data_IF_522652750869
#
_entry.id   IF_522652750869
#
_cell.length_a   1.000
_cell.length_b   1.000
_cell.length_c   1.000
_cell.angle_alpha   90.00
_cell.angle_beta   90.00
_cell.angle_gamma   90.00
#
_symmetry.space_group_name_H-M   'P 1'
#
loop_
_entity.id
_entity.type
_entity.pdbx_description
1 polymer ?
2 non-polymer ?
3 non-polymer ?
4 water ?
#
# COMPACT_ATOMS: atom_id res chain seq x y z
N UNK A 25 -20.65 5.37 19.11
CA UNK A 25 -19.96 4.60 20.20
C UNK A 25 -19.32 5.48 21.30
N UNK A 26 -18.68 4.86 22.29
CA UNK A 26 -18.08 5.63 23.35
C UNK A 26 -16.64 6.05 23.02
N UNK A 27 -16.24 7.20 23.55
CA UNK A 27 -14.86 7.71 23.49
C UNK A 27 -13.76 6.67 23.74
N UNK A 28 -13.91 5.89 24.82
CA UNK A 28 -12.90 4.92 25.24
C UNK A 28 -12.80 3.87 24.15
N UNK A 29 -13.96 3.46 23.66
CA UNK A 29 -14.06 2.46 22.62
C UNK A 29 -13.42 2.92 21.30
N UNK A 30 -13.73 4.14 20.89
CA UNK A 30 -13.13 4.74 19.70
C UNK A 30 -11.61 4.86 19.80
N UNK A 31 -11.16 5.33 20.95
CA UNK A 31 -9.76 5.56 21.20
C UNK A 31 -8.97 4.24 21.30
N UNK A 32 -9.53 3.23 21.92
CA UNK A 32 -8.92 1.89 21.94
C UNK A 32 -8.91 1.22 20.58
N UNK A 33 -9.89 1.56 19.75
CA UNK A 33 -9.95 1.19 18.33
C UNK A 33 -8.77 1.83 17.54
N UNK A 34 -8.56 3.14 17.72
CA UNK A 34 -7.46 3.85 17.06
C UNK A 34 -6.06 3.38 17.44
N UNK A 35 -5.93 2.86 18.65
CA UNK A 35 -4.64 2.60 19.27
C UNK A 35 -3.67 1.77 18.47
N UNK A 36 -4.12 0.63 17.92
CA UNK A 36 -3.23 -0.07 17.02
C UNK A 36 -2.79 0.73 15.77
N UNK A 37 -3.62 1.59 15.20
CA UNK A 37 -3.27 2.37 14.00
C UNK A 37 -2.33 3.51 14.38
N UNK A 38 -2.53 4.07 15.56
CA UNK A 38 -1.57 5.00 16.09
C UNK A 38 -0.21 4.31 16.26
N UNK A 39 -0.21 3.06 16.68
CA UNK A 39 1.03 2.40 16.92
C UNK A 39 1.74 2.19 15.62
N UNK A 40 0.99 1.77 14.60
CA UNK A 40 1.54 1.48 13.27
C UNK A 40 2.09 2.75 12.60
N UNK A 41 1.38 3.87 12.73
CA UNK A 41 1.70 5.15 12.08
C UNK A 41 2.81 5.97 12.72
N UNK A 42 3.06 5.73 14.00
CA UNK A 42 4.07 6.51 14.73
C UNK A 42 5.51 6.39 14.20
N UNK A 43 6.14 7.54 14.00
CA UNK A 43 7.47 7.57 13.43
C UNK A 43 7.55 7.25 11.94
N UNK A 44 6.42 7.03 11.26
CA UNK A 44 6.43 6.74 9.83
C UNK A 44 6.30 8.09 9.12
N UNK A 45 6.68 8.12 7.84
CA UNK A 45 6.60 9.29 6.95
C UNK A 45 5.33 9.23 6.04
N UNK A 46 4.61 10.32 6.05
CA UNK A 46 3.42 10.45 5.22
C UNK A 46 3.58 11.72 4.39
N UNK A 47 3.46 11.57 3.08
CA UNK A 47 3.52 12.66 2.12
C UNK A 47 2.08 12.92 1.72
N UNK A 48 1.61 14.13 1.95
CA UNK A 48 0.26 14.46 1.61
C UNK A 48 0.20 15.37 0.37
N UNK A 49 -0.38 14.87 -0.73
CA UNK A 49 -0.58 15.69 -1.93
C UNK A 49 -1.96 16.36 -1.85
N UNK A 50 -2.01 17.67 -1.71
CA UNK A 50 -3.24 18.38 -1.40
C UNK A 50 -3.77 19.24 -2.53
N UNK A 51 -5.00 18.97 -2.91
CA UNK A 51 -5.64 19.69 -3.96
C UNK A 51 -5.79 21.14 -3.49
N UNK A 52 -5.45 22.09 -4.34
CA UNK A 52 -5.40 23.50 -3.98
C UNK A 52 -6.76 24.10 -3.61
N UNK A 53 -7.85 23.50 -4.11
CA UNK A 53 -9.19 23.93 -3.72
C UNK A 53 -9.53 23.70 -2.27
N UNK A 54 -8.82 22.79 -1.61
CA UNK A 54 -9.05 22.52 -0.18
C UNK A 54 -8.53 23.60 0.79
N UNK A 55 -7.71 24.51 0.25
CA UNK A 55 -7.00 25.48 1.06
C UNK A 55 -7.66 26.82 0.96
N UNK A 56 -8.92 26.80 0.55
CA UNK A 56 -9.62 27.97 0.02
C UNK A 56 -10.80 28.28 0.86
N UNK A 57 -11.50 27.24 1.31
CA UNK A 57 -12.73 27.42 2.11
C UNK A 57 -12.33 27.21 3.55
N UNK A 58 -13.32 26.94 4.41
CA UNK A 58 -13.09 26.48 5.78
C UNK A 58 -12.80 24.97 5.91
N UNK A 59 -12.62 24.30 4.77
CA UNK A 59 -12.06 22.96 4.74
C UNK A 59 -10.58 23.03 5.11
N UNK A 60 -10.00 24.22 4.90
CA UNK A 60 -8.65 24.56 5.31
C UNK A 60 -8.47 24.41 6.83
N UNK A 61 -9.42 24.98 7.58
CA UNK A 61 -9.39 24.97 9.05
C UNK A 61 -9.52 23.56 9.61
N UNK A 62 -10.36 22.77 8.98
CA UNK A 62 -10.54 21.41 9.33
C UNK A 62 -9.25 20.61 9.11
N UNK A 63 -8.55 20.94 8.04
CA UNK A 63 -7.37 20.18 7.58
C UNK A 63 -6.12 20.45 8.42
N UNK A 64 -5.90 21.72 8.74
CA UNK A 64 -4.84 22.12 9.60
C UNK A 64 -5.00 21.43 10.94
N UNK A 65 -6.24 21.36 11.43
CA UNK A 65 -6.49 20.73 12.72
C UNK A 65 -6.16 19.25 12.70
N UNK A 66 -6.50 18.56 11.62
CA UNK A 66 -6.30 17.12 11.54
C UNK A 66 -4.83 16.81 11.31
N UNK A 67 -4.16 17.67 10.53
CA UNK A 67 -2.71 17.57 10.30
C UNK A 67 -1.93 17.96 11.57
N UNK A 68 -2.42 18.93 12.30
CA UNK A 68 -1.85 19.25 13.60
C UNK A 68 -1.94 18.01 14.46
N UNK A 69 -3.08 17.33 14.47
CA UNK A 69 -3.27 16.15 15.32
C UNK A 69 -2.28 15.04 14.95
N UNK A 70 -2.19 14.72 13.66
CA UNK A 70 -1.19 13.79 13.11
C UNK A 70 0.24 14.11 13.53
N UNK A 71 0.55 15.38 13.59
CA UNK A 71 1.82 15.81 14.08
C UNK A 71 2.01 15.32 15.52
N UNK A 72 0.97 15.52 16.31
CA UNK A 72 0.99 15.21 17.72
C UNK A 72 1.06 13.72 17.96
N UNK A 73 0.77 12.91 16.93
CA UNK A 73 0.80 11.46 17.03
C UNK A 73 2.13 10.86 16.56
N UNK A 74 3.16 11.70 16.42
CA UNK A 74 4.51 11.23 15.96
C UNK A 74 4.62 10.81 14.47
N UNK A 75 3.68 11.29 13.66
CA UNK A 75 3.75 11.15 12.15
C UNK A 75 4.62 12.24 11.53
N UNK A 76 5.57 11.82 10.73
CA UNK A 76 6.43 12.72 9.95
C UNK A 76 5.70 13.11 8.68
N UNK A 77 5.53 14.39 8.48
CA UNK A 77 4.56 14.91 7.55
C UNK A 77 5.16 15.84 6.53
N UNK A 78 4.95 15.52 5.27
CA UNK A 78 5.39 16.40 4.17
C UNK A 78 4.16 16.67 3.38
N UNK A 79 3.83 17.95 3.27
CA UNK A 79 2.61 18.39 2.61
C UNK A 79 2.96 19.11 1.32
N UNK A 80 2.29 18.75 0.23
CA UNK A 80 2.44 19.48 -1.06
C UNK A 80 1.07 19.78 -1.63
N UNK A 81 0.89 21.01 -2.12
CA UNK A 81 -0.41 21.42 -2.65
C UNK A 81 -0.34 21.64 -4.16
N UNK A 82 -1.51 21.73 -4.79
CA UNK A 82 -1.60 22.01 -6.22
C UNK A 82 -1.96 23.46 -6.38
N UNK A 83 -1.90 23.95 -7.64
CA UNK A 83 -2.27 25.35 -7.98
C UNK A 83 -3.16 25.48 -9.24
N UNK A 84 -3.13 24.48 -10.12
CA UNK A 84 -3.84 24.47 -11.38
C UNK A 84 -5.18 25.14 -11.31
N UNK A 85 -6.09 24.63 -10.46
CA UNK A 85 -7.46 25.16 -10.46
C UNK A 85 -7.51 26.64 -10.05
N UNK A 86 -6.58 27.08 -9.20
CA UNK A 86 -6.58 28.49 -8.80
C UNK A 86 -6.16 29.38 -9.99
N UNK A 87 -5.18 28.88 -10.73
CA UNK A 87 -4.68 29.56 -11.89
C UNK A 87 -5.78 29.69 -12.95
N UNK A 88 -6.68 28.71 -13.01
CA UNK A 88 -7.75 28.75 -14.04
C UNK A 88 -8.88 29.71 -13.66
N UNK A 89 -9.18 29.75 -12.36
CA UNK A 89 -10.07 30.76 -11.79
C UNK A 89 -9.43 32.16 -11.88
N UNK A 90 -8.21 32.23 -12.42
CA UNK A 90 -7.56 33.50 -12.72
C UNK A 90 -7.40 33.62 -14.24
N UNK A 91 -7.04 32.51 -14.88
CA UNK A 91 -6.95 32.43 -16.33
C UNK A 91 -8.34 32.48 -16.92
N UNK A 92 -8.95 31.32 -17.16
CA UNK A 92 -10.27 31.25 -17.81
C UNK A 92 -11.12 32.48 -17.51
N UNK A 93 -11.24 32.84 -16.23
CA UNK A 93 -11.95 34.05 -15.79
C UNK A 93 -11.15 35.32 -16.02
N UNK A 94 -10.72 35.52 -17.27
CA UNK A 94 -9.90 36.66 -17.70
C UNK A 94 -9.92 36.80 -19.21
N UNK A 95 -9.96 35.66 -19.92
CA UNK A 95 -9.93 35.66 -21.37
C UNK A 95 -8.72 34.97 -21.92
N UNK A 96 -8.14 34.10 -21.10
CA UNK A 96 -7.03 33.24 -21.51
C UNK A 96 -7.40 31.80 -21.23
N UNK A 97 -7.15 30.93 -22.23
CA UNK A 97 -7.48 29.52 -22.08
C UNK A 97 -6.24 28.67 -21.74
N UNK A 98 -6.32 27.87 -20.65
CA UNK A 98 -5.22 26.94 -20.28
C UNK A 98 -5.21 25.72 -21.25
N UNK A 99 -3.95 25.27 -21.56
CA UNK A 99 -3.76 24.11 -22.44
C UNK A 99 -3.08 23.00 -21.67
N UNK A 100 -3.55 21.77 -21.88
CA UNK A 100 -3.22 20.71 -20.93
C UNK A 100 -2.75 19.43 -21.60
N UNK A 101 -1.72 19.57 -22.42
CA UNK A 101 -0.99 18.46 -23.02
C UNK A 101 -0.64 17.43 -21.95
N UNK A 102 -1.38 16.32 -21.94
CA UNK A 102 -1.28 15.23 -20.93
C UNK A 102 -1.63 15.64 -19.51
N UNK A 103 -2.51 16.63 -19.36
CA UNK A 103 -2.87 17.06 -18.01
C UNK A 103 -1.82 17.97 -17.41
N UNK A 104 -0.65 17.99 -18.06
CA UNK A 104 0.42 18.97 -17.78
C UNK A 104 0.08 20.31 -18.39
N UNK A 105 -0.15 21.28 -17.51
CA UNK A 105 -0.48 22.63 -17.84
C UNK A 105 0.71 23.38 -18.48
N UNK A 106 0.47 23.93 -19.68
CA UNK A 106 1.39 24.94 -20.24
C UNK A 106 1.27 26.16 -19.31
N UNK A 107 2.42 26.64 -18.87
CA UNK A 107 2.48 27.69 -17.89
C UNK A 107 3.48 28.74 -18.32
N UNK A 108 2.98 29.92 -18.67
CA UNK A 108 3.85 31.00 -19.12
C UNK A 108 4.34 31.81 -17.93
N UNK A 109 5.21 32.78 -18.20
CA UNK A 109 5.73 33.69 -17.18
C UNK A 109 4.65 34.31 -16.28
N UNK A 110 3.54 34.74 -16.88
CA UNK A 110 2.45 35.37 -16.12
C UNK A 110 1.75 34.37 -15.17
N UNK A 111 1.58 33.12 -15.63
CA UNK A 111 0.97 32.05 -14.82
C UNK A 111 1.90 31.62 -13.69
N UNK A 112 3.20 31.54 -14.02
CA UNK A 112 4.25 31.22 -13.07
C UNK A 112 4.24 32.21 -11.92
N UNK A 113 4.09 33.50 -12.22
CA UNK A 113 4.11 34.54 -11.19
C UNK A 113 2.90 34.50 -10.27
N UNK A 114 1.75 34.15 -10.84
CA UNK A 114 0.53 33.96 -10.07
C UNK A 114 0.67 32.79 -9.07
N UNK A 115 1.26 31.71 -9.54
CA UNK A 115 1.50 30.53 -8.72
C UNK A 115 2.37 30.88 -7.53
N UNK A 116 3.37 31.74 -7.71
CA UNK A 116 4.19 32.25 -6.60
C UNK A 116 3.40 33.08 -5.60
N UNK A 117 2.45 33.86 -6.08
CA UNK A 117 1.54 34.64 -5.23
C UNK A 117 0.57 33.76 -4.45
N UNK A 118 -0.06 32.81 -5.15
CA UNK A 118 -0.94 31.84 -4.57
C UNK A 118 -0.28 30.97 -3.51
N UNK A 119 0.96 30.56 -3.77
CA UNK A 119 1.72 29.71 -2.86
C UNK A 119 2.00 30.41 -1.52
N UNK A 120 2.19 31.73 -1.55
CA UNK A 120 2.40 32.57 -0.39
C UNK A 120 1.07 32.79 0.33
N UNK A 121 -0.01 33.05 -0.43
CA UNK A 121 -1.35 33.23 0.15
C UNK A 121 -1.67 32.00 0.99
N UNK A 122 -1.49 30.85 0.35
CA UNK A 122 -1.87 29.55 0.86
C UNK A 122 -1.02 29.03 2.04
N UNK A 123 0.30 29.26 1.98
CA UNK A 123 1.15 28.86 3.08
C UNK A 123 0.84 29.72 4.30
N UNK A 124 0.58 31.01 4.08
CA UNK A 124 0.19 31.92 5.18
C UNK A 124 -1.13 31.50 5.79
N UNK A 125 -2.09 31.15 4.94
CA UNK A 125 -3.43 30.74 5.38
C UNK A 125 -3.31 29.49 6.19
N UNK A 126 -2.55 28.53 5.70
CA UNK A 126 -2.39 27.27 6.39
C UNK A 126 -1.72 27.49 7.72
N UNK A 127 -0.64 28.24 7.72
CA UNK A 127 0.06 28.56 8.96
C UNK A 127 -0.82 29.21 10.05
N UNK A 128 -1.69 30.12 9.62
CA UNK A 128 -2.63 30.79 10.51
C UNK A 128 -3.68 29.84 11.04
N UNK A 129 -4.17 28.95 10.17
CA UNK A 129 -5.19 27.97 10.56
C UNK A 129 -4.63 26.90 11.49
N UNK A 130 -3.32 26.78 11.48
CA UNK A 130 -2.65 25.73 12.23
C UNK A 130 -2.33 26.28 13.63
N UNK A 131 -2.02 27.56 13.66
CA UNK A 131 -1.76 28.29 14.88
C UNK A 131 -2.98 28.48 15.77
N UNK A 132 -4.16 28.47 15.16
CA UNK A 132 -5.42 28.68 15.88
C UNK A 132 -6.36 27.48 15.84
N UNK A 133 -5.79 26.28 16.05
CA UNK A 133 -6.49 24.97 15.95
C UNK A 133 -5.52 23.77 15.91
N UNK A 142 1.38 26.45 16.97
CA UNK A 142 2.30 25.97 17.99
C UNK A 142 2.96 24.67 17.51
N UNK A 143 2.49 24.21 16.36
CA UNK A 143 3.06 23.06 15.73
C UNK A 143 4.08 23.58 14.71
N UNK A 144 5.31 23.13 14.81
CA UNK A 144 6.36 23.68 13.97
C UNK A 144 6.20 23.30 12.48
N UNK A 145 6.24 24.31 11.61
CA UNK A 145 5.94 24.14 10.19
C UNK A 145 7.05 24.78 9.50
N UNK A 146 7.66 24.07 8.58
CA UNK A 146 8.88 24.58 7.95
C UNK A 146 8.78 24.41 6.43
N UNK A 147 9.40 25.31 5.68
CA UNK A 147 9.50 25.08 4.26
C UNK A 147 10.88 25.52 3.84
N UNK A 148 11.33 25.06 2.69
CA UNK A 148 12.70 25.31 2.27
C UNK A 148 12.96 25.15 0.80
N UNK A 149 14.18 25.39 0.36
CA UNK A 149 14.43 25.20 -1.05
C UNK A 149 14.77 23.74 -1.39
N UNK A 150 13.84 22.81 -1.16
CA UNK A 150 14.16 21.39 -1.25
C UNK A 150 14.14 20.84 -2.68
N UNK A 151 13.34 21.44 -3.55
CA UNK A 151 13.21 20.93 -4.92
C UNK A 151 14.00 21.74 -5.94
N UNK A 152 14.76 21.02 -6.75
CA UNK A 152 15.35 21.62 -7.92
C UNK A 152 14.62 21.02 -9.11
N UNK A 153 14.14 21.89 -9.98
CA UNK A 153 13.31 21.50 -11.13
C UNK A 153 14.05 21.66 -12.46
N UNK A 154 13.54 20.99 -13.49
CA UNK A 154 13.91 21.23 -14.88
C UNK A 154 12.63 21.40 -15.68
N UNK A 155 12.67 22.15 -16.81
CA UNK A 155 11.44 22.25 -17.58
C UNK A 155 11.11 20.89 -18.23
N UNK A 156 9.83 20.62 -18.41
CA UNK A 156 9.41 19.44 -19.21
C UNK A 156 9.83 19.52 -20.70
N UNK A 157 10.13 20.72 -21.18
CA UNK A 157 10.41 20.96 -22.58
C UNK A 157 9.16 20.94 -23.44
N UNK A 158 9.19 20.14 -24.50
CA UNK A 158 8.19 20.20 -25.57
C UNK A 158 7.35 18.92 -25.70
N UNK A 159 6.13 18.95 -25.20
CA UNK A 159 5.29 17.78 -25.43
C UNK A 159 4.41 17.90 -26.65
N UNK A 160 4.72 17.03 -27.62
CA UNK A 160 3.95 16.87 -28.84
C UNK A 160 3.99 18.09 -29.77
N UNK A 161 5.15 18.76 -29.86
CA UNK A 161 5.25 20.00 -30.67
C UNK A 161 4.81 21.24 -29.90
N UNK A 162 4.22 21.04 -28.72
CA UNK A 162 3.76 22.12 -27.83
C UNK A 162 4.76 22.48 -26.73
N UNK A 163 5.43 23.63 -26.86
CA UNK A 163 6.28 24.20 -25.81
C UNK A 163 5.49 24.29 -24.51
N UNK A 164 6.07 23.78 -23.43
CA UNK A 164 5.37 23.69 -22.17
C UNK A 164 5.77 24.81 -21.22
N UNK A 165 6.83 25.52 -21.60
CA UNK A 165 7.28 26.76 -21.00
C UNK A 165 7.75 26.48 -19.57
N UNK A 166 7.10 27.14 -18.60
CA UNK A 166 7.52 27.03 -17.21
C UNK A 166 7.04 25.79 -16.47
N UNK A 167 6.40 24.85 -17.18
CA UNK A 167 6.09 23.54 -16.61
C UNK A 167 7.34 22.67 -16.45
N UNK A 168 7.67 22.45 -15.18
CA UNK A 168 8.88 21.76 -14.79
C UNK A 168 8.57 20.55 -13.98
N UNK A 169 9.51 19.63 -13.94
CA UNK A 169 9.37 18.36 -13.26
C UNK A 169 10.53 18.34 -12.26
N UNK A 170 10.37 17.70 -11.10
CA UNK A 170 11.47 17.67 -10.14
C UNK A 170 12.67 16.95 -10.77
N UNK A 171 13.79 17.63 -10.79
CA UNK A 171 15.06 17.06 -11.22
C UNK A 171 15.81 16.47 -10.01
N UNK A 172 15.91 17.23 -8.92
CA UNK A 172 16.56 16.72 -7.69
C UNK A 172 15.79 17.15 -6.44
N UNK A 173 15.65 16.23 -5.49
CA UNK A 173 15.06 16.58 -4.21
C UNK A 173 16.15 16.48 -3.10
N UNK A 174 16.19 17.48 -2.22
CA UNK A 174 17.20 17.45 -1.16
C UNK A 174 16.73 16.56 0.00
N UNK A 175 17.00 15.27 -0.14
CA UNK A 175 16.49 14.29 0.83
C UNK A 175 17.11 14.44 2.22
N UNK A 176 18.37 14.87 2.27
CA UNK A 176 19.07 15.06 3.53
C UNK A 176 18.46 16.21 4.32
N UNK A 177 18.18 17.33 3.67
CA UNK A 177 17.59 18.46 4.30
C UNK A 177 16.20 18.13 4.78
N UNK A 178 15.44 17.36 3.98
CA UNK A 178 14.11 16.93 4.37
C UNK A 178 14.09 16.03 5.60
N UNK A 179 14.94 15.01 5.61
CA UNK A 179 15.07 14.10 6.75
C UNK A 179 15.45 14.79 8.02
N UNK A 180 16.38 15.74 7.93
CA UNK A 180 16.82 16.56 9.01
C UNK A 180 15.65 17.34 9.69
N UNK A 181 14.73 17.94 8.91
CA UNK A 181 13.53 18.59 9.39
C UNK A 181 12.49 17.64 9.99
N UNK A 182 12.21 16.51 9.33
CA UNK A 182 11.27 15.52 9.86
C UNK A 182 11.75 14.90 11.15
N UNK A 183 13.05 14.60 11.22
CA UNK A 183 13.68 14.04 12.38
C UNK A 183 13.51 14.95 13.64
N UNK A 184 13.61 16.26 13.45
CA UNK A 184 13.43 17.29 14.52
C UNK A 184 11.97 17.51 14.89
N UNK A 185 11.07 16.86 14.17
CA UNK A 185 9.60 16.93 14.44
C UNK A 185 8.89 17.96 13.60
N UNK A 186 9.57 18.59 12.65
CA UNK A 186 8.94 19.68 11.91
C UNK A 186 7.94 19.19 10.87
N UNK A 187 6.81 19.89 10.71
CA UNK A 187 5.98 19.61 9.52
C UNK A 187 6.63 20.30 8.32
N UNK A 188 6.74 19.59 7.20
CA UNK A 188 7.33 20.17 5.99
C UNK A 188 6.23 20.57 4.99
N UNK A 189 6.25 21.85 4.63
CA UNK A 189 5.37 22.40 3.66
C UNK A 189 6.07 22.73 2.35
N UNK A 190 5.56 22.22 1.25
CA UNK A 190 6.13 22.46 -0.07
C UNK A 190 5.12 23.04 -1.05
N UNK A 191 5.53 24.12 -1.76
CA UNK A 191 4.68 24.59 -2.87
C UNK A 191 4.90 23.74 -4.11
N UNK A 192 4.01 23.86 -5.09
CA UNK A 192 4.29 23.17 -6.37
C UNK A 192 5.25 23.94 -7.32
N UNK A 193 6.39 24.39 -6.77
CA UNK A 193 7.39 25.28 -7.40
C UNK A 193 8.79 24.74 -7.10
N UNK A 194 9.58 24.44 -8.15
CA UNK A 194 11.01 24.14 -8.00
C UNK A 194 11.87 25.16 -8.76
N UNK A 195 13.11 25.35 -8.34
CA UNK A 195 14.05 26.24 -9.03
C UNK A 195 15.17 25.47 -9.71
N UNK A 196 15.86 26.14 -10.62
CA UNK A 196 16.88 25.52 -11.44
C UNK A 196 18.22 26.20 -11.31
N UNK A 197 19.26 25.47 -11.72
CA UNK A 197 20.59 26.00 -11.88
C UNK A 197 20.67 27.27 -12.79
N UNK A 198 19.71 27.46 -13.67
CA UNK A 198 19.67 28.67 -14.53
C UNK A 198 18.99 29.86 -13.88
N UNK A 199 18.71 29.75 -12.59
CA UNK A 199 18.05 30.80 -11.76
C UNK A 199 16.60 31.06 -12.13
N UNK A 200 15.93 30.03 -12.63
CA UNK A 200 14.50 30.11 -12.93
C UNK A 200 13.67 29.26 -11.97
N UNK A 201 12.41 29.66 -11.80
CA UNK A 201 11.41 28.89 -11.10
C UNK A 201 10.45 28.18 -12.07
N UNK A 202 10.17 26.92 -11.76
CA UNK A 202 9.24 26.12 -12.56
C UNK A 202 8.02 25.63 -11.81
N UNK A 203 6.97 25.42 -12.59
CA UNK A 203 5.67 25.04 -12.06
C UNK A 203 5.57 23.56 -12.04
N UNK A 204 5.32 23.00 -10.87
CA UNK A 204 5.31 21.55 -10.75
C UNK A 204 3.88 21.04 -10.70
N UNK A 205 3.70 19.85 -11.23
CA UNK A 205 2.46 19.15 -11.12
C UNK A 205 2.44 18.46 -9.73
N UNK A 206 1.40 18.70 -8.93
CA UNK A 206 1.36 18.24 -7.57
C UNK A 206 1.27 16.75 -7.48
N UNK A 207 0.43 16.16 -8.35
CA UNK A 207 0.14 14.74 -8.27
C UNK A 207 1.44 14.00 -8.51
N UNK A 208 2.21 14.45 -9.50
CA UNK A 208 3.52 13.86 -9.81
C UNK A 208 4.60 14.18 -8.81
N UNK A 209 4.68 15.44 -8.38
CA UNK A 209 5.59 15.92 -7.35
C UNK A 209 5.56 15.15 -6.01
N UNK A 210 4.35 14.90 -5.47
CA UNK A 210 4.19 14.15 -4.18
C UNK A 210 4.70 12.74 -4.31
N UNK A 211 4.48 12.13 -5.46
CA UNK A 211 4.85 10.74 -5.68
C UNK A 211 6.36 10.67 -5.84
N UNK A 212 6.92 11.63 -6.53
CA UNK A 212 8.37 11.77 -6.61
C UNK A 212 9.01 11.98 -5.19
N UNK A 213 8.54 12.98 -4.45
CA UNK A 213 9.06 13.23 -3.08
C UNK A 213 8.91 11.97 -2.15
N UNK A 214 7.74 11.33 -2.21
CA UNK A 214 7.43 10.10 -1.50
C UNK A 214 8.40 8.95 -1.75
N UNK A 215 8.80 8.78 -3.02
CA UNK A 215 9.80 7.79 -3.40
C UNK A 215 11.20 8.19 -2.90
N UNK A 216 11.58 9.45 -3.14
CA UNK A 216 12.82 9.98 -2.58
C UNK A 216 12.93 9.72 -1.05
N UNK A 217 11.83 9.85 -0.34
CA UNK A 217 11.83 9.65 1.13
C UNK A 217 11.60 8.19 1.49
N UNK A 218 11.22 7.40 0.51
CA UNK A 218 10.75 6.02 0.81
C UNK A 218 9.67 6.09 1.86
N UNK A 219 8.82 7.11 1.76
CA UNK A 219 7.67 7.29 2.63
C UNK A 219 6.86 6.01 2.68
N UNK A 220 6.44 5.59 3.87
CA UNK A 220 5.53 4.44 4.02
C UNK A 220 4.15 4.74 3.42
N UNK A 221 3.78 5.99 3.36
CA UNK A 221 2.47 6.32 2.90
C UNK A 221 2.46 7.61 2.08
N UNK A 222 1.80 7.53 0.91
CA UNK A 222 1.38 8.69 0.12
C UNK A 222 -0.15 8.87 0.19
N UNK A 223 -0.62 10.05 0.58
CA UNK A 223 -2.05 10.39 0.59
C UNK A 223 -2.43 11.52 -0.39
N UNK A 224 -3.39 11.24 -1.28
CA UNK A 224 -3.92 12.28 -2.13
C UNK A 224 -5.26 12.71 -1.54
N UNK A 225 -5.36 14.02 -1.26
CA UNK A 225 -6.57 14.61 -0.66
C UNK A 225 -7.20 15.34 -1.81
N UNK A 226 -8.30 14.78 -2.30
CA UNK A 226 -8.88 15.16 -3.58
C UNK A 226 -10.25 15.64 -3.23
N UNK A 227 -11.01 15.92 -4.27
CA UNK A 227 -12.40 16.25 -4.13
C UNK A 227 -13.34 15.05 -4.39
N UNK A 228 -12.76 13.85 -4.49
CA UNK A 228 -13.51 12.63 -4.82
C UNK A 228 -13.37 11.60 -3.71
N UNK A 229 -14.39 10.75 -3.59
CA UNK A 229 -14.43 9.70 -2.58
C UNK A 229 -13.44 8.56 -2.86
N UNK A 230 -12.62 8.69 -3.89
CA UNK A 230 -11.60 7.68 -4.16
C UNK A 230 -11.84 7.10 -5.53
N UNK A 231 -11.27 5.93 -5.81
CA UNK A 231 -11.43 5.34 -7.14
C UNK A 231 -12.62 4.38 -7.21
N UNK A 232 -13.50 4.61 -8.19
CA UNK A 232 -14.70 3.78 -8.41
C UNK A 232 -14.49 2.59 -9.34
N UNK A 233 -15.21 1.51 -9.06
CA UNK A 233 -15.20 0.31 -9.87
C UNK A 233 -16.11 0.45 -11.11
N UNK A 234 -15.97 -0.47 -12.09
CA UNK A 234 -16.78 -0.38 -13.32
C UNK A 234 -18.29 -0.39 -13.01
N UNK A 235 -18.67 -1.14 -11.96
CA UNK A 235 -20.06 -1.17 -11.51
C UNK A 235 -20.47 0.05 -10.63
N UNK A 236 -19.62 1.08 -10.59
CA UNK A 236 -19.94 2.36 -9.95
C UNK A 236 -19.55 2.50 -8.49
N UNK A 237 -19.38 1.36 -7.83
CA UNK A 237 -19.03 1.28 -6.41
C UNK A 237 -17.61 1.76 -6.08
N UNK A 238 -17.44 2.33 -4.89
CA UNK A 238 -16.12 2.81 -4.44
C UNK A 238 -15.22 1.64 -4.16
N UNK A 239 -14.09 1.60 -4.85
CA UNK A 239 -13.05 0.61 -4.60
C UNK A 239 -12.34 0.94 -3.29
N UNK A 240 -12.77 0.25 -2.24
CA UNK A 240 -12.18 0.43 -0.92
C UNK A 240 -10.67 0.14 -0.96
N UNK A 241 -10.31 -1.01 -1.51
CA UNK A 241 -8.92 -1.48 -1.50
C UNK A 241 -8.57 -2.08 -2.88
N UNK A 242 -7.43 -1.66 -3.43
CA UNK A 242 -6.99 -2.12 -4.74
C UNK A 242 -5.54 -2.56 -4.73
N UNK A 243 -5.21 -3.62 -5.46
CA UNK A 243 -3.82 -3.86 -5.82
C UNK A 243 -3.47 -2.91 -6.93
N UNK A 244 -2.17 -2.77 -7.19
CA UNK A 244 -1.68 -1.89 -8.25
C UNK A 244 -2.06 -2.47 -9.60
N UNK A 245 -2.33 -3.76 -9.63
CA UNK A 245 -2.81 -4.45 -10.84
C UNK A 245 -4.28 -4.12 -11.07
N UNK A 246 -5.06 -4.22 -10.00
CA UNK A 246 -6.43 -3.80 -10.02
C UNK A 246 -6.55 -2.32 -10.43
N UNK A 247 -5.68 -1.46 -9.91
CA UNK A 247 -5.74 -0.04 -10.21
C UNK A 247 -5.48 0.17 -11.72
N UNK A 248 -4.44 -0.50 -12.17
CA UNK A 248 -4.02 -0.48 -13.55
C UNK A 248 -5.16 -0.87 -14.53
N UNK A 249 -5.84 -1.99 -14.27
CA UNK A 249 -6.92 -2.44 -15.17
C UNK A 249 -8.18 -1.54 -15.16
N UNK A 250 -8.28 -0.61 -14.20
CA UNK A 250 -9.42 0.31 -14.09
C UNK A 250 -9.22 1.52 -14.94
N UNK A 251 -7.97 1.94 -15.06
CA UNK A 251 -7.59 3.09 -15.85
C UNK A 251 -7.99 2.92 -17.33
N UNK A 252 -8.11 1.67 -17.80
CA UNK A 252 -8.51 1.37 -19.20
C UNK A 252 -9.76 2.19 -19.58
N UNK A 253 -10.70 2.30 -18.64
CA UNK A 253 -12.00 2.95 -18.91
C UNK A 253 -12.30 4.10 -17.95
N UNK A 254 -11.25 4.81 -17.57
CA UNK A 254 -11.38 5.85 -16.56
C UNK A 254 -11.13 7.24 -17.16
N UNK A 255 -11.73 8.24 -16.52
CA UNK A 255 -11.55 9.65 -16.89
C UNK A 255 -10.08 10.05 -16.75
N UNK A 256 -9.69 11.11 -17.45
CA UNK A 256 -8.30 11.57 -17.52
C UNK A 256 -7.63 11.83 -16.16
N UNK A 257 -8.31 12.63 -15.33
CA UNK A 257 -7.86 12.98 -13.99
C UNK A 257 -7.57 11.76 -13.16
N UNK A 258 -8.52 10.81 -13.13
CA UNK A 258 -8.27 9.59 -12.38
C UNK A 258 -7.21 8.67 -12.98
N UNK A 259 -7.06 8.67 -14.28
CA UNK A 259 -5.93 7.96 -14.94
C UNK A 259 -4.54 8.46 -14.45
N UNK A 260 -4.42 9.78 -14.27
CA UNK A 260 -3.17 10.34 -13.82
C UNK A 260 -2.89 10.05 -12.34
N UNK A 261 -3.93 10.13 -11.52
CA UNK A 261 -3.84 9.70 -10.16
C UNK A 261 -3.22 8.31 -10.05
N UNK A 262 -3.81 7.33 -10.77
CA UNK A 262 -3.38 5.92 -10.78
C UNK A 262 -1.91 5.75 -11.22
N UNK A 263 -1.57 6.46 -12.28
CA UNK A 263 -0.26 6.43 -12.89
C UNK A 263 0.82 6.87 -11.88
N UNK A 264 0.50 7.92 -11.14
CA UNK A 264 1.41 8.41 -10.14
C UNK A 264 1.46 7.52 -8.93
N UNK A 265 0.30 7.01 -8.54
CA UNK A 265 0.19 6.10 -7.42
C UNK A 265 0.96 4.81 -7.63
N UNK A 266 0.81 4.26 -8.81
CA UNK A 266 1.53 3.04 -9.23
C UNK A 266 3.02 3.24 -9.34
N UNK A 267 3.44 4.39 -9.85
CA UNK A 267 4.86 4.63 -9.90
C UNK A 267 5.45 4.82 -8.50
N UNK A 268 4.72 5.47 -7.59
CA UNK A 268 5.13 5.57 -6.16
C UNK A 268 5.36 4.19 -5.57
N UNK A 269 4.36 3.30 -5.69
CA UNK A 269 4.48 1.92 -5.16
C UNK A 269 5.70 1.20 -5.74
N UNK A 270 5.83 1.28 -7.05
CA UNK A 270 6.92 0.62 -7.76
C UNK A 270 8.26 1.20 -7.26
N UNK A 271 8.22 2.48 -6.89
CA UNK A 271 9.39 3.20 -6.39
C UNK A 271 9.68 3.01 -4.90
N UNK A 272 8.83 2.26 -4.20
CA UNK A 272 9.11 1.89 -2.79
C UNK A 272 8.17 2.42 -1.71
N UNK A 273 7.23 3.28 -2.08
CA UNK A 273 6.20 3.73 -1.14
C UNK A 273 5.31 2.53 -0.86
N UNK A 274 4.96 2.35 0.41
CA UNK A 274 4.28 1.14 0.84
C UNK A 274 2.80 1.15 0.50
N UNK A 275 2.18 2.31 0.45
CA UNK A 275 0.73 2.39 0.36
C UNK A 275 0.29 3.74 -0.15
N UNK A 276 -0.61 3.73 -1.12
CA UNK A 276 -1.07 5.02 -1.56
C UNK A 276 -2.58 5.15 -1.30
N UNK A 277 -3.01 6.26 -0.77
CA UNK A 277 -4.43 6.40 -0.45
C UNK A 277 -5.06 7.59 -1.12
N UNK A 278 -6.30 7.41 -1.54
CA UNK A 278 -7.04 8.48 -2.21
C UNK A 278 -8.31 8.82 -1.44
N UNK A 279 -8.46 10.08 -1.06
CA UNK A 279 -9.55 10.51 -0.21
C UNK A 279 -10.14 11.82 -0.65
N UNK A 280 -11.29 12.14 -0.11
CA UNK A 280 -11.98 13.39 -0.34
C UNK A 280 -11.68 14.31 0.83
N UNK A 281 -10.83 15.30 0.60
CA UNK A 281 -10.42 16.15 1.72
C UNK A 281 -11.54 17.12 2.00
N UNK A 282 -12.63 17.06 1.22
CA UNK A 282 -13.88 17.82 1.48
C UNK A 282 -14.86 17.07 2.40
N UNK A 283 -14.61 15.78 2.65
CA UNK A 283 -15.39 15.03 3.59
C UNK A 283 -14.76 15.24 4.98
N UNK A 284 -15.40 16.11 5.77
CA UNK A 284 -14.97 16.49 7.13
C UNK A 284 -14.51 15.31 7.96
N UNK A 285 -13.23 15.30 8.33
CA UNK A 285 -12.66 14.22 9.16
C UNK A 285 -12.20 12.96 8.43
N UNK A 286 -12.18 12.95 7.11
CA UNK A 286 -11.85 11.73 6.33
C UNK A 286 -10.40 11.23 6.49
N UNK A 287 -9.47 12.14 6.72
CA UNK A 287 -8.06 11.79 6.98
C UNK A 287 -7.89 10.96 8.25
N UNK A 288 -8.67 11.32 9.27
CA UNK A 288 -8.64 10.57 10.54
C UNK A 288 -9.28 9.19 10.40
N UNK A 289 -10.45 9.18 9.80
CA UNK A 289 -11.17 7.98 9.47
C UNK A 289 -10.36 6.98 8.61
N UNK A 290 -9.62 7.48 7.63
CA UNK A 290 -8.77 6.63 6.80
C UNK A 290 -7.59 6.04 7.56
N UNK A 291 -6.85 6.90 8.27
CA UNK A 291 -5.66 6.45 9.04
C UNK A 291 -5.91 5.66 10.29
N UNK A 292 -7.06 5.85 10.93
CA UNK A 292 -7.21 5.31 12.29
C UNK A 292 -8.36 4.37 12.62
N UNK A 293 -9.07 3.91 11.59
CA UNK A 293 -10.15 2.93 11.71
C UNK A 293 -9.88 1.74 10.82
N UNK A 294 -10.38 0.56 11.23
CA UNK A 294 -10.26 -0.67 10.42
C UNK A 294 -10.94 -0.41 9.09
N UNK A 295 -12.15 0.17 9.20
CA UNK A 295 -12.97 0.43 8.05
C UNK A 295 -12.31 1.37 7.06
N UNK A 296 -11.92 2.56 7.53
CA UNK A 296 -11.35 3.58 6.66
C UNK A 296 -12.14 3.87 5.39
N UNK A 297 -12.54 5.13 5.20
CA UNK A 297 -13.11 5.61 3.92
C UNK A 297 -12.11 5.56 2.72
N UNK A 298 -12.48 6.11 1.56
CA UNK A 298 -11.53 6.24 0.45
C UNK A 298 -10.94 4.97 -0.17
N UNK A 299 -9.94 5.14 -1.03
CA UNK A 299 -9.31 4.03 -1.75
C UNK A 299 -7.88 3.85 -1.30
N UNK A 300 -7.52 2.59 -1.10
CA UNK A 300 -6.18 2.20 -0.68
C UNK A 300 -5.50 1.30 -1.73
N UNK A 301 -4.31 1.71 -2.17
CA UNK A 301 -3.62 0.95 -3.22
C UNK A 301 -2.27 0.50 -2.71
N UNK A 302 -1.99 -0.78 -2.93
CA UNK A 302 -0.76 -1.42 -2.50
C UNK A 302 -0.29 -2.34 -3.58
N UNK A 303 1.03 -2.51 -3.67
CA UNK A 303 1.62 -3.41 -4.66
C UNK A 303 1.79 -4.83 -4.13
N UNK A 304 1.10 -5.74 -4.82
CA UNK A 304 1.34 -7.18 -4.74
C UNK A 304 2.74 -7.54 -5.26
N UNK A 305 3.67 -7.83 -4.35
CA UNK A 305 4.96 -8.35 -4.79
C UNK A 305 4.82 -9.68 -5.58
N UNK A 306 5.87 -10.00 -6.34
CA UNK A 306 5.95 -11.11 -7.31
C UNK A 306 6.32 -12.39 -6.60
N UNK A 307 5.38 -13.33 -6.53
CA UNK A 307 5.69 -14.67 -6.04
C UNK A 307 4.91 -15.69 -6.84
N UNK A 308 5.53 -16.12 -7.95
CA UNK A 308 5.01 -17.18 -8.80
C UNK A 308 4.79 -18.50 -7.99
N UNK A 309 3.53 -18.86 -7.79
CA UNK A 309 3.20 -20.13 -7.14
C UNK A 309 2.37 -20.96 -8.11
N UNK A 310 2.83 -22.17 -8.37
CA UNK A 310 2.15 -23.02 -9.33
C UNK A 310 1.99 -24.49 -8.89
N UNK A 311 1.09 -25.18 -9.57
CA UNK A 311 0.95 -26.60 -9.41
C UNK A 311 2.31 -27.24 -9.64
N UNK A 312 2.73 -28.07 -8.70
CA UNK A 312 3.91 -28.87 -8.85
C UNK A 312 3.71 -29.92 -9.97
N UNK A 313 4.75 -30.19 -10.76
CA UNK A 313 4.73 -31.30 -11.70
C UNK A 313 5.87 -32.29 -11.39
N UNK A 314 5.95 -33.33 -12.21
CA UNK A 314 6.98 -34.36 -12.09
C UNK A 314 8.42 -33.85 -11.82
N UNK A 315 8.88 -32.88 -12.61
CA UNK A 315 10.27 -32.37 -12.57
C UNK A 315 10.66 -31.60 -11.30
N UNK A 316 9.64 -31.11 -10.56
CA UNK A 316 9.82 -30.46 -9.25
C UNK A 316 10.29 -31.36 -8.09
N UNK A 317 10.13 -32.67 -8.23
CA UNK A 317 10.23 -33.56 -7.08
C UNK A 317 11.58 -33.53 -6.37
N UNK A 318 12.71 -33.59 -7.12
CA UNK A 318 14.03 -33.48 -6.48
C UNK A 318 14.22 -32.18 -5.66
N UNK A 319 13.82 -31.04 -6.22
CA UNK A 319 13.79 -29.75 -5.52
C UNK A 319 12.95 -29.77 -4.26
N UNK A 320 11.80 -30.43 -4.34
CA UNK A 320 10.91 -30.57 -3.19
C UNK A 320 11.53 -31.50 -2.14
N UNK A 321 12.03 -32.66 -2.58
CA UNK A 321 12.69 -33.60 -1.71
C UNK A 321 13.87 -32.92 -0.95
N UNK A 322 14.81 -32.32 -1.67
CA UNK A 322 15.94 -31.64 -1.05
C UNK A 322 15.52 -30.65 0.06
N UNK A 323 14.45 -29.91 -0.17
CA UNK A 323 13.91 -28.97 0.81
C UNK A 323 13.31 -29.64 2.06
N UNK A 324 12.54 -30.70 1.79
CA UNK A 324 11.73 -31.39 2.77
C UNK A 324 12.57 -32.30 3.66
N UNK A 325 13.59 -32.91 3.05
CA UNK A 325 14.38 -33.90 3.73
C UNK A 325 15.05 -33.45 5.06
N UNK A 326 15.72 -32.25 5.09
CA UNK A 326 16.29 -31.77 6.37
C UNK A 326 15.27 -31.78 7.50
N UNK A 327 14.07 -31.33 7.15
CA UNK A 327 12.98 -31.12 8.06
C UNK A 327 12.40 -32.45 8.52
N UNK A 328 12.27 -33.36 7.56
CA UNK A 328 11.79 -34.69 7.92
C UNK A 328 12.80 -35.39 8.83
N UNK A 329 14.10 -35.11 8.60
CA UNK A 329 15.19 -35.57 9.47
C UNK A 329 15.10 -35.04 10.91
N UNK A 330 14.69 -33.80 11.02
CA UNK A 330 14.47 -33.13 12.32
C UNK A 330 13.17 -33.49 13.09
N UNK A 331 12.23 -34.17 12.44
CA UNK A 331 10.99 -34.61 13.12
C UNK A 331 9.92 -33.52 13.13
N UNK A 332 10.02 -32.63 12.16
CA UNK A 332 9.15 -31.49 11.99
C UNK A 332 8.18 -31.82 10.86
N UNK A 333 8.69 -32.43 9.80
CA UNK A 333 7.87 -32.85 8.69
C UNK A 333 7.81 -34.35 8.66
N UNK A 334 6.59 -34.89 8.49
CA UNK A 334 6.34 -36.31 8.27
C UNK A 334 7.16 -36.75 7.11
N UNK A 335 7.69 -37.96 7.27
CA UNK A 335 8.45 -38.65 6.26
C UNK A 335 7.57 -38.82 5.04
N UNK A 336 8.04 -38.28 3.92
CA UNK A 336 7.44 -38.60 2.62
C UNK A 336 8.16 -39.77 1.88
N UNK A 337 8.51 -39.57 0.62
CA UNK A 337 9.15 -40.67 -0.20
C UNK A 337 8.87 -40.46 -1.69
N UNK A 338 9.94 -40.58 -2.46
CA UNK A 338 9.96 -40.40 -3.91
C UNK A 338 8.66 -40.90 -4.55
N UNK A 339 8.20 -42.08 -4.13
CA UNK A 339 6.94 -42.67 -4.62
C UNK A 339 5.67 -41.92 -4.14
N UNK A 340 5.58 -41.62 -2.83
CA UNK A 340 4.46 -40.80 -2.31
C UNK A 340 4.30 -39.55 -3.16
N UNK A 341 5.36 -38.72 -3.21
CA UNK A 341 5.37 -37.50 -3.97
C UNK A 341 5.03 -37.68 -5.47
N UNK A 342 5.60 -38.72 -6.12
CA UNK A 342 5.30 -39.01 -7.54
C UNK A 342 3.78 -39.24 -7.76
N UNK A 343 3.18 -40.01 -6.87
CA UNK A 343 1.74 -40.36 -6.95
C UNK A 343 0.76 -39.34 -6.33
N UNK A 344 1.27 -38.28 -5.69
CA UNK A 344 0.47 -37.21 -5.04
C UNK A 344 0.92 -35.80 -5.47
N UNK A 345 1.77 -35.71 -6.50
CA UNK A 345 2.35 -34.45 -6.95
C UNK A 345 1.34 -33.34 -7.24
N UNK A 346 0.15 -33.76 -7.68
CA UNK A 346 -0.96 -32.88 -7.99
C UNK A 346 -1.49 -32.08 -6.79
N UNK A 347 -1.23 -32.56 -5.57
CA UNK A 347 -1.73 -31.89 -4.39
C UNK A 347 -0.74 -30.86 -3.83
N UNK A 348 0.47 -30.83 -4.42
CA UNK A 348 1.51 -29.86 -4.05
C UNK A 348 1.49 -28.58 -4.88
N UNK A 349 1.81 -27.50 -4.18
CA UNK A 349 2.10 -26.25 -4.82
C UNK A 349 3.56 -25.89 -4.49
N UNK A 350 4.19 -25.13 -5.38
CA UNK A 350 5.59 -24.75 -5.21
C UNK A 350 5.72 -23.31 -5.58
N UNK A 351 6.61 -22.64 -4.86
CA UNK A 351 6.89 -21.19 -4.98
C UNK A 351 8.27 -21.07 -5.57
N UNK A 352 8.38 -20.29 -6.63
CA UNK A 352 9.59 -20.20 -7.44
C UNK A 352 9.89 -18.77 -7.85
N UNK A 353 11.18 -18.48 -7.94
CA UNK A 353 11.68 -17.19 -8.41
C UNK A 353 12.95 -17.49 -9.20
N UNK A 354 13.02 -16.98 -10.44
CA UNK A 354 14.13 -17.25 -11.39
C UNK A 354 14.45 -18.74 -11.56
N UNK A 355 13.43 -19.56 -11.77
CA UNK A 355 13.64 -21.02 -11.84
C UNK A 355 13.95 -21.70 -10.50
N UNK A 356 14.49 -20.93 -9.56
CA UNK A 356 14.77 -21.41 -8.21
C UNK A 356 13.52 -21.71 -7.38
N UNK A 357 13.43 -22.93 -6.85
CA UNK A 357 12.40 -23.33 -5.89
C UNK A 357 12.73 -22.85 -4.47
N UNK A 358 11.77 -22.18 -3.83
CA UNK A 358 11.98 -21.68 -2.48
C UNK A 358 10.97 -22.10 -1.45
N UNK A 359 9.84 -22.67 -1.89
CA UNK A 359 8.82 -23.14 -0.97
C UNK A 359 7.86 -24.17 -1.53
N UNK A 360 7.19 -24.91 -0.64
CA UNK A 360 6.17 -25.86 -1.04
C UNK A 360 5.08 -25.97 0.02
N UNK A 361 3.93 -26.52 -0.37
CA UNK A 361 2.83 -26.77 0.58
C UNK A 361 1.83 -27.70 -0.09
N UNK A 362 1.25 -28.63 0.69
CA UNK A 362 0.26 -29.54 0.10
C UNK A 362 -1.12 -29.38 0.69
N UNK A 363 -2.11 -29.64 -0.15
CA UNK A 363 -3.51 -29.70 0.32
C UNK A 363 -3.98 -31.15 0.33
N UNK A 364 -4.16 -31.64 1.55
CA UNK A 364 -4.69 -32.97 1.82
C UNK A 364 -6.22 -32.88 1.97
N UNK A 365 -6.91 -33.85 1.40
CA UNK A 365 -8.36 -33.93 1.45
C UNK A 365 -8.86 -35.20 2.14
N UNK A 366 -10.14 -35.18 2.51
CA UNK A 366 -10.73 -36.20 3.35
C UNK A 366 -12.10 -36.64 2.82
N UNK A 367 -12.63 -37.73 3.40
CA UNK A 367 -14.02 -38.15 3.12
C UNK A 367 -15.03 -37.05 3.54
N UNK A 368 -14.74 -36.33 4.62
CA UNK A 368 -15.47 -35.15 5.00
C UNK A 368 -15.18 -34.06 3.95
N UNK A 369 -16.12 -33.83 3.02
CA UNK A 369 -15.95 -32.87 1.90
C UNK A 369 -15.62 -31.39 2.33
N UNK A 370 -15.99 -31.05 3.57
CA UNK A 370 -15.78 -29.72 4.16
C UNK A 370 -14.35 -29.47 4.72
N UNK A 371 -13.54 -30.53 4.77
CA UNK A 371 -12.28 -30.56 5.51
C UNK A 371 -11.10 -30.63 4.58
N UNK A 372 -10.02 -29.94 4.97
CA UNK A 372 -8.77 -29.92 4.24
C UNK A 372 -7.66 -29.85 5.26
N UNK A 373 -6.46 -30.14 4.81
CA UNK A 373 -5.31 -30.00 5.67
C UNK A 373 -4.16 -29.39 4.87
N UNK A 374 -3.55 -28.38 5.46
CA UNK A 374 -2.35 -27.83 4.92
C UNK A 374 -1.21 -28.70 5.44
N UNK A 375 -0.54 -29.33 4.48
CA UNK A 375 0.51 -30.31 4.78
C UNK A 375 1.81 -29.86 4.15
N UNK A 376 2.92 -30.21 4.80
CA UNK A 376 4.26 -30.16 4.19
C UNK A 376 4.69 -28.70 3.86
N UNK A 377 4.32 -27.76 4.73
CA UNK A 377 4.64 -26.33 4.52
C UNK A 377 6.08 -26.11 4.90
N UNK A 378 6.81 -25.45 4.00
CA UNK A 378 8.24 -25.33 4.10
C UNK A 378 8.80 -24.24 3.22
N UNK A 379 9.62 -23.39 3.84
CA UNK A 379 10.34 -22.38 3.11
C UNK A 379 11.83 -22.61 3.32
N UNK A 380 12.59 -22.43 2.26
CA UNK A 380 14.02 -22.62 2.39
C UNK A 380 14.55 -21.64 3.45
N UNK A 381 15.45 -22.12 4.34
CA UNK A 381 15.93 -21.32 5.45
C UNK A 381 16.52 -19.98 4.98
N UNK A 382 17.21 -19.99 3.83
CA UNK A 382 17.83 -18.78 3.25
C UNK A 382 16.82 -17.74 2.79
N UNK A 383 15.58 -18.18 2.57
CA UNK A 383 14.52 -17.35 1.98
C UNK A 383 13.40 -17.04 2.97
N UNK A 384 13.60 -17.40 4.23
CA UNK A 384 12.57 -17.23 5.27
C UNK A 384 12.33 -15.79 5.70
N UNK A 385 11.31 -15.55 6.53
CA UNK A 385 11.02 -14.21 7.11
C UNK A 385 10.58 -13.13 6.11
N UNK A 386 10.84 -13.37 4.82
CA UNK A 386 10.35 -12.50 3.77
C UNK A 386 8.94 -12.77 3.23
N UNK A 387 8.03 -13.30 4.05
CA UNK A 387 6.64 -13.53 3.64
C UNK A 387 6.30 -14.74 2.77
N UNK A 388 7.32 -15.46 2.30
CA UNK A 388 7.04 -16.61 1.44
C UNK A 388 6.02 -17.64 2.02
N UNK A 389 6.19 -17.95 3.31
CA UNK A 389 5.26 -18.89 3.97
C UNK A 389 3.80 -18.46 3.84
N UNK A 390 3.54 -17.24 4.25
CA UNK A 390 2.18 -16.67 4.23
C UNK A 390 1.48 -16.77 2.87
N UNK A 391 2.26 -16.50 1.81
CA UNK A 391 1.81 -16.60 0.41
C UNK A 391 1.46 -18.05 -0.01
N UNK A 392 2.09 -19.02 0.65
CA UNK A 392 1.89 -20.44 0.36
C UNK A 392 0.61 -20.88 1.05
N UNK A 393 0.46 -20.48 2.32
CA UNK A 393 -0.78 -20.71 3.06
C UNK A 393 -1.97 -20.06 2.35
N UNK A 394 -1.81 -18.82 1.91
CA UNK A 394 -2.90 -18.12 1.23
C UNK A 394 -3.30 -18.86 -0.06
N UNK A 395 -2.31 -19.20 -0.87
CA UNK A 395 -2.52 -19.92 -2.11
C UNK A 395 -3.25 -21.22 -1.86
N UNK A 396 -2.80 -22.01 -0.86
CA UNK A 396 -3.54 -23.19 -0.51
C UNK A 396 -4.97 -22.94 0.05
N UNK A 397 -5.21 -21.83 0.78
CA UNK A 397 -6.61 -21.65 1.21
C UNK A 397 -7.49 -21.28 0.01
N UNK A 398 -6.92 -20.56 -0.95
CA UNK A 398 -7.62 -20.26 -2.21
C UNK A 398 -7.99 -21.53 -2.99
N UNK A 399 -7.03 -22.47 -3.05
CA UNK A 399 -7.23 -23.80 -3.61
C UNK A 399 -8.28 -24.60 -2.82
N UNK A 400 -8.14 -24.62 -1.48
CA UNK A 400 -9.11 -25.30 -0.60
C UNK A 400 -10.54 -24.78 -0.80
N UNK A 401 -10.70 -23.47 -0.80
CA UNK A 401 -12.00 -22.85 -1.03
C UNK A 401 -12.55 -23.15 -2.43
N UNK A 402 -11.65 -23.35 -3.39
CA UNK A 402 -12.02 -23.62 -4.79
C UNK A 402 -12.75 -24.95 -4.95
N UNK A 403 -12.53 -25.85 -4.00
CA UNK A 403 -13.13 -27.19 -4.03
C UNK A 403 -14.18 -27.43 -2.92
N UNK A 404 -14.63 -26.36 -2.24
CA UNK A 404 -15.74 -26.47 -1.27
C UNK A 404 -15.38 -26.65 0.21
N UNK A 405 -14.09 -26.60 0.47
CA UNK A 405 -13.52 -26.74 1.82
C UNK A 405 -13.67 -25.45 2.65
N UNK A 406 -14.34 -25.58 3.80
CA UNK A 406 -14.62 -24.47 4.72
C UNK A 406 -13.86 -24.62 6.04
N UNK A 407 -13.20 -25.77 6.19
CA UNK A 407 -12.42 -26.09 7.38
C UNK A 407 -11.05 -26.66 7.02
N UNK A 408 -10.02 -25.91 7.42
CA UNK A 408 -8.63 -26.22 7.12
C UNK A 408 -7.79 -26.43 8.37
N UNK A 409 -7.36 -27.67 8.57
CA UNK A 409 -6.50 -28.10 9.70
C UNK A 409 -5.01 -27.98 9.43
N UNK A 410 -4.28 -27.71 10.50
CA UNK A 410 -2.81 -27.76 10.51
C UNK A 410 -2.34 -28.51 11.78
N UNK A 411 -1.42 -29.44 11.58
CA UNK A 411 -0.89 -30.25 12.64
C UNK A 411 0.63 -30.04 12.65
N UNK A 412 1.12 -29.74 13.84
CA UNK A 412 2.49 -29.34 13.96
C UNK A 412 2.97 -29.66 15.35
N UNK A 413 4.19 -30.17 15.36
CA UNK A 413 4.84 -30.51 16.56
C UNK A 413 5.53 -29.24 17.21
N UNK A 414 6.11 -28.39 16.36
CA UNK A 414 6.97 -27.32 16.85
C UNK A 414 6.60 -25.94 16.33
N UNK A 415 5.69 -25.90 15.37
CA UNK A 415 5.40 -24.74 14.56
C UNK A 415 3.93 -24.23 14.73
N UNK A 416 3.29 -24.62 15.84
CA UNK A 416 1.86 -24.33 16.09
C UNK A 416 1.49 -22.86 16.22
N UNK A 417 2.37 -22.07 16.87
CA UNK A 417 2.16 -20.63 16.96
C UNK A 417 2.05 -19.93 15.61
N UNK A 418 2.92 -20.24 14.68
CA UNK A 418 2.81 -19.64 13.37
C UNK A 418 1.37 -19.68 12.81
N UNK A 419 0.71 -20.84 12.97
CA UNK A 419 -0.68 -21.03 12.59
C UNK A 419 -1.68 -20.28 13.47
N UNK A 420 -1.53 -20.43 14.78
CA UNK A 420 -2.37 -19.70 15.72
C UNK A 420 -2.32 -18.16 15.50
N UNK A 421 -1.21 -17.64 15.00
CA UNK A 421 -1.10 -16.17 14.74
C UNK A 421 -1.59 -15.79 13.32
N UNK A 422 -1.94 -16.83 12.55
CA UNK A 422 -2.46 -16.60 11.21
C UNK A 422 -3.85 -17.21 11.03
N UNK A 423 -4.62 -17.23 12.11
CA UNK A 423 -6.06 -17.46 12.02
C UNK A 423 -6.49 -18.85 12.39
N UNK A 424 -5.61 -19.61 13.01
CA UNK A 424 -5.93 -20.98 13.40
C UNK A 424 -6.27 -21.06 14.87
N UNK A 425 -7.31 -21.80 15.19
CA UNK A 425 -7.70 -22.00 16.56
C UNK A 425 -7.38 -23.41 16.94
N UNK A 426 -6.91 -23.57 18.17
CA UNK A 426 -6.67 -24.86 18.79
C UNK A 426 -7.83 -25.77 18.54
N UNK A 427 -7.57 -27.03 18.18
CA UNK A 427 -8.62 -28.06 18.11
C UNK A 427 -8.18 -29.35 18.82
N UNK A 428 -9.13 -30.24 19.09
CA UNK A 428 -8.86 -31.55 19.72
C UNK A 428 -8.86 -32.73 18.67
N UNK A 429 -8.35 -33.88 19.10
CA UNK A 429 -8.14 -35.04 18.24
C UNK A 429 -9.46 -35.66 17.74
N UNK A 430 -10.44 -35.63 18.65
CA UNK A 430 -11.81 -36.04 18.41
C UNK A 430 -12.53 -35.17 17.38
N UNK A 431 -11.94 -34.03 17.11
CA UNK A 431 -12.35 -33.11 16.06
C UNK A 431 -11.76 -33.34 14.64
N UNK A 432 -10.70 -34.17 14.49
CA UNK A 432 -10.10 -34.43 13.17
C UNK A 432 -11.05 -35.17 12.24
N UNK A 433 -10.82 -35.09 10.91
CA UNK A 433 -11.44 -36.11 10.08
C UNK A 433 -11.05 -37.51 10.59
N UNK A 434 -12.00 -38.44 10.53
CA UNK A 434 -11.89 -39.78 11.10
C UNK A 434 -10.59 -40.53 10.78
N UNK A 435 -10.24 -40.62 9.48
CA UNK A 435 -8.99 -41.26 9.04
C UNK A 435 -7.72 -40.51 9.56
N UNK A 436 -7.74 -39.18 9.58
CA UNK A 436 -6.60 -38.40 10.12
C UNK A 436 -6.44 -38.65 11.63
N UNK A 437 -7.57 -38.65 12.35
CA UNK A 437 -7.64 -39.03 13.75
C UNK A 437 -6.95 -40.37 14.00
N UNK A 438 -7.18 -41.33 13.10
CA UNK A 438 -6.54 -42.64 13.21
C UNK A 438 -5.02 -42.60 12.99
N UNK A 439 -4.55 -42.00 11.89
CA UNK A 439 -3.09 -41.74 11.71
C UNK A 439 -2.53 -41.04 12.96
N UNK A 440 -3.17 -39.94 13.40
CA UNK A 440 -2.69 -39.17 14.56
C UNK A 440 -2.45 -40.04 15.81
N UNK A 441 -3.45 -40.82 16.22
CA UNK A 441 -3.35 -41.79 17.32
C UNK A 441 -2.15 -42.73 17.18
N UNK A 442 -1.99 -43.35 16.00
CA UNK A 442 -0.91 -44.35 15.85
C UNK A 442 0.53 -43.78 15.64
N UNK A 443 0.64 -42.52 15.19
CA UNK A 443 1.89 -41.70 15.12
C UNK A 443 2.80 -41.63 16.32
N UNK A 444 2.20 -41.45 17.50
CA UNK A 444 2.96 -41.13 18.71
C UNK A 444 3.46 -39.68 18.80
N UNK A 445 3.32 -38.92 17.71
CA UNK A 445 3.91 -37.57 17.59
C UNK A 445 3.22 -36.52 18.46
N UNK A 446 1.95 -36.75 18.81
CA UNK A 446 1.16 -35.78 19.64
C UNK A 446 1.23 -34.34 19.17
N UNK A 447 1.21 -34.15 17.86
CA UNK A 447 1.32 -32.83 17.26
C UNK A 447 0.16 -31.97 17.74
N UNK A 448 0.34 -30.65 17.77
CA UNK A 448 -0.75 -29.76 18.13
C UNK A 448 -1.66 -29.66 16.95
N UNK A 449 -2.95 -29.63 17.21
CA UNK A 449 -3.87 -29.49 16.14
C UNK A 449 -4.67 -28.17 16.24
N UNK A 450 -4.65 -27.46 15.12
CA UNK A 450 -5.30 -26.20 14.86
C UNK A 450 -6.20 -26.27 13.62
N UNK A 451 -7.28 -25.51 13.66
CA UNK A 451 -8.25 -25.40 12.54
C UNK A 451 -8.45 -23.92 12.22
N UNK A 452 -8.49 -23.62 10.93
CA UNK A 452 -8.98 -22.36 10.37
C UNK A 452 -10.24 -22.51 9.49
N UNK A 453 -11.24 -21.68 9.81
CA UNK A 453 -12.51 -21.68 9.09
C UNK A 453 -12.45 -20.78 7.85
N UNK A 454 -12.70 -21.39 6.71
CA UNK A 454 -12.55 -20.73 5.41
C UNK A 454 -13.91 -20.24 4.95
N UNK A 455 -13.97 -18.96 4.63
CA UNK A 455 -15.29 -18.39 4.28
C UNK A 455 -15.72 -18.67 2.83
N UNK A 456 -17.04 -18.84 2.65
CA UNK A 456 -17.64 -19.05 1.34
C UNK A 456 -17.78 -17.72 0.59
#
# INVERSE_FOLDING_TARGET
MGSSHHHHHHSSGLVPRGSHMNAPDSFVAHFREAAPYIRQMRGTTLVAGIDGRLLEGGTLNKLAADIGLLSQLGIRLVLIHGAYHFLDRLAAAQGRTPHYCRGLRVTDETSLGQAQQFAGTVRSRFEAALCGSVSGFARAPSVPLVSGNFLTARPIGVIDGTDMEYAGVIRKTDTAALRFQLDAGNIVWMPPLGHSYGGKTFNLDMVQAAASVAVSLQAEKLVYLTLSDGISRPDGTLAETLSAQEAQSLAEHAASETRRLISSAVAALEGGVHRVQILNGAADGSLLQELFTRNGIGTSIAKEAFVSIRQAHSGDIPHIAALIRPLEEQGILLHRSREYLENHISEFSILEHDGNLYGCAALKTFAEADCGEIACLAVSPQAQDGGYGERLLAHIIDKARGIGISRLFALSTNTGEWFAERGFQTASEDELPETRRKDYRSNGRNSHILVRRLHR
#
